data_IF_522722548368
#
_entry.id   IF_522722548368
#
_cell.length_a   1.000
_cell.length_b   1.000
_cell.length_c   1.000
_cell.angle_alpha   90.00
_cell.angle_beta   90.00
_cell.angle_gamma   90.00
#
_symmetry.space_group_name_H-M   'P 1'
#
loop_
_entity.id
_entity.type
_entity.pdbx_description
1 polymer ?
#
# COMPACT_ATOMS: atom_id res chain seq x y z
N UNK A 1 2.10 23.65 22.79
CA UNK A 1 1.10 23.65 23.76
C UNK A 1 1.01 22.12 24.57
N UNK A 2 1.33 21.07 23.69
CA UNK A 2 1.77 19.48 23.76
C UNK A 2 3.04 18.94 24.69
N UNK A 3 3.16 19.63 25.95
CA UNK A 3 4.23 18.90 26.15
C UNK A 3 4.37 17.41 26.84
N UNK A 4 4.36 17.00 25.94
CA UNK A 4 3.86 15.13 26.26
C UNK A 4 5.16 14.77 27.21
N UNK A 5 5.66 14.91 27.49
CA UNK A 5 6.70 14.63 28.27
C UNK A 5 6.56 12.99 28.16
N UNK A 6 7.76 12.35 28.87
CA UNK A 6 8.19 10.84 29.26
C UNK A 6 7.40 10.85 30.57
N UNK A 7 7.49 11.68 31.48
CA UNK A 7 6.99 11.50 32.54
C UNK A 7 5.27 11.95 32.95
N UNK A 8 4.47 12.50 32.34
CA UNK A 8 3.25 12.35 31.79
C UNK A 8 2.71 11.20 30.98
N UNK A 9 3.40 10.37 30.25
CA UNK A 9 2.84 9.09 29.60
C UNK A 9 3.18 8.27 31.13
N UNK A 10 4.18 8.17 31.80
CA UNK A 10 4.12 7.29 33.21
C UNK A 10 3.20 7.53 34.36
N UNK A 11 2.59 9.01 34.48
CA UNK A 11 1.85 9.13 35.26
C UNK A 11 0.40 8.92 34.79
N UNK A 12 0.14 8.49 33.69
CA UNK A 12 -0.92 8.20 32.68
C UNK A 12 -1.05 6.46 33.03
N UNK A 13 -0.16 6.16 32.56
CA UNK A 13 0.21 4.46 32.79
C UNK A 13 -0.16 4.26 34.12
N UNK A 14 0.39 5.06 35.05
CA UNK A 14 -0.45 4.52 36.51
C UNK A 14 -1.26 4.94 36.94
N UNK A 15 -2.23 5.86 36.30
CA UNK A 15 -3.65 6.04 36.60
C UNK A 15 -3.89 4.94 35.99
N UNK A 16 -4.06 4.73 34.68
CA UNK A 16 -4.25 3.56 34.07
C UNK A 16 -4.16 1.80 34.62
N UNK A 17 -3.16 1.89 35.34
CA UNK A 17 -3.07 0.44 35.88
C UNK A 17 -4.01 0.66 37.46
N UNK A 18 -3.91 1.68 37.62
CA UNK A 18 -4.84 1.92 39.17
C UNK A 18 -6.78 1.92 38.86
N UNK A 19 -6.76 2.50 37.78
CA UNK A 19 -8.64 2.55 37.53
C UNK A 19 -9.13 1.26 36.71
N UNK A 20 -7.81 0.40 35.87
CA UNK A 20 -8.32 -0.05 34.90
C UNK A 20 -8.16 -2.02 35.80
N UNK A 21 -6.79 -1.58 36.52
CA UNK A 21 -6.19 -2.64 37.09
C UNK A 21 -4.89 -3.12 36.69
N UNK A 22 -3.91 -3.64 37.03
CA UNK A 22 -3.05 -4.32 36.75
C UNK A 22 -3.23 -5.72 35.81
N UNK A 23 -4.42 -6.22 35.80
CA UNK A 23 -4.50 -7.75 35.34
C UNK A 23 -5.19 -7.79 34.02
N UNK A 24 -5.94 -6.34 33.98
CA UNK A 24 -7.04 -6.12 33.08
C UNK A 24 -6.33 -4.91 31.69
N UNK A 25 -6.09 -4.36 32.28
CA UNK A 25 -4.43 -3.29 31.03
C UNK A 25 -4.06 -4.23 30.12
N UNK A 26 -3.45 -5.57 29.96
CA UNK A 26 -2.97 -6.11 29.31
C UNK A 26 -3.90 -6.66 28.08
N UNK A 27 -5.13 -6.95 28.66
CA UNK A 27 -6.56 -7.75 28.05
C UNK A 27 -6.65 -6.49 27.34
N UNK A 28 -7.38 -5.36 27.36
CA UNK A 28 -7.76 -4.07 27.24
C UNK A 28 -6.89 -2.97 26.15
N UNK A 29 -5.63 -3.56 26.40
CA UNK A 29 -4.40 -2.94 25.18
C UNK A 29 -4.24 -3.88 24.41
N UNK A 30 -5.02 -5.54 24.44
CA UNK A 30 -5.04 -6.49 23.19
C UNK A 30 -6.70 -6.28 22.19
N UNK A 31 -7.11 -5.41 23.26
CA UNK A 31 -8.75 -5.04 22.87
C UNK A 31 -8.37 -3.59 21.85
N UNK A 32 -7.91 -2.63 22.25
CA UNK A 32 -7.54 -1.97 21.80
C UNK A 32 -6.79 -1.69 20.36
N UNK A 33 -5.43 -2.82 20.50
CA UNK A 33 -4.38 -2.91 19.26
C UNK A 33 -5.31 -4.06 18.07
N UNK A 34 -5.90 -4.48 18.71
CA UNK A 34 -7.23 -5.63 17.79
C UNK A 34 -8.05 -4.59 16.85
N UNK A 35 -8.60 -3.67 17.42
CA UNK A 35 -9.50 -2.00 16.68
C UNK A 35 -8.52 -1.25 15.50
N UNK A 36 -7.13 -1.08 16.41
CA UNK A 36 -6.38 0.10 16.01
C UNK A 36 -5.84 -0.33 14.58
N UNK A 37 -5.63 -2.19 14.55
CA UNK A 37 -5.15 -3.07 13.75
C UNK A 37 -5.89 -2.96 12.36
N UNK A 38 -7.55 -3.85 12.43
CA UNK A 38 -8.31 -3.14 12.01
C UNK A 38 -8.11 -1.98 11.08
N UNK A 39 -9.17 -0.74 11.56
CA UNK A 39 -8.81 0.41 11.33
C UNK A 39 -7.47 0.71 10.23
N UNK A 40 -6.31 0.07 10.93
CA UNK A 40 -5.14 0.48 10.08
C UNK A 40 -4.85 -0.25 8.82
N UNK A 41 -5.34 -1.74 8.55
CA UNK A 41 -5.81 -2.48 7.81
C UNK A 41 -6.63 -1.53 6.75
N UNK A 42 -7.74 -1.06 6.88
CA UNK A 42 -8.95 -0.40 6.39
C UNK A 42 -7.76 0.67 5.79
N UNK A 43 -7.74 1.31 6.19
CA UNK A 43 -7.25 2.84 5.89
C UNK A 43 -5.95 2.79 4.74
N UNK A 44 -4.82 1.05 5.12
CA UNK A 44 -4.24 0.71 3.97
C UNK A 44 -4.91 0.42 2.77
N UNK A 45 -6.45 -0.02 2.47
CA UNK A 45 -6.90 -0.39 1.44
C UNK A 45 -7.84 0.90 1.10
N UNK A 46 -8.04 1.69 2.05
CA UNK A 46 -8.40 3.21 1.78
C UNK A 46 -7.21 3.94 0.87
N UNK A 47 -5.90 3.76 1.11
CA UNK A 47 -4.59 4.78 0.68
C UNK A 47 -4.60 4.44 -0.72
N UNK A 48 -5.12 3.09 -0.54
CA UNK A 48 -4.61 2.37 -2.61
C UNK A 48 -5.69 3.04 -3.40
N UNK A 49 -7.09 2.93 -2.73
CA UNK A 49 -8.00 3.29 -3.59
C UNK A 49 -8.43 5.01 -3.77
N UNK A 50 -7.82 5.58 -2.65
CA UNK A 50 -8.06 6.91 -2.59
C UNK A 50 -6.97 7.46 -3.89
N UNK A 51 -5.78 6.65 -3.69
CA UNK A 51 -4.43 7.12 -4.77
C UNK A 51 -5.49 6.92 -6.48
N UNK A 52 -5.94 5.92 -6.22
CA UNK A 52 -6.93 5.76 -7.71
C UNK A 52 -7.52 7.15 -7.88
N UNK A 53 -8.94 7.35 -7.02
CA UNK A 53 -9.71 8.23 -7.08
C UNK A 53 -9.10 9.64 -7.12
N UNK A 54 -7.97 9.96 -6.40
CA UNK A 54 -7.42 11.49 -6.47
C UNK A 54 -6.64 11.47 -7.99
N UNK A 55 -6.11 10.40 -8.21
CA UNK A 55 -5.59 10.39 -9.77
C UNK A 55 -6.98 10.67 -10.75
N UNK A 56 -7.84 10.05 -10.55
CA UNK A 56 -9.11 10.44 -11.19
C UNK A 56 -9.50 12.13 -10.74
N UNK A 57 -9.23 12.56 -9.95
CA UNK A 57 -10.25 13.85 -9.41
C UNK A 57 -9.11 15.03 -10.07
N UNK A 58 -7.60 14.36 -9.73
CA UNK A 58 -6.53 15.48 -10.53
C UNK A 58 -6.54 15.50 -11.85
N UNK A 59 -7.37 14.36 -12.87
CA UNK A 59 -7.67 14.24 -13.96
C UNK A 59 -8.31 15.37 -14.66
N UNK A 60 -9.67 14.99 -13.68
CA UNK A 60 -10.77 16.01 -14.39
C UNK A 60 -10.37 17.62 -14.03
N UNK A 61 -9.40 18.17 -12.73
CA UNK A 61 -8.96 19.11 -12.88
C UNK A 61 -7.67 19.37 -13.66
N UNK A 62 -7.14 18.77 -14.05
CA UNK A 62 -6.48 18.95 -15.27
C UNK A 62 -6.47 18.74 -16.31
N UNK A 63 -7.49 18.30 -17.03
CA UNK A 63 -8.36 17.99 -18.20
C UNK A 63 -8.93 20.17 -18.36
N UNK A 64 -9.76 20.02 -17.13
CA UNK A 64 -10.08 21.68 -17.29
C UNK A 64 -9.07 22.71 -17.41
N UNK A 65 -8.20 22.73 -16.82
CA UNK A 65 -7.15 23.54 -16.89
C UNK A 65 -6.60 23.26 -18.23
N UNK A 66 -6.23 22.42 -18.77
CA UNK A 66 -5.47 22.21 -20.45
C UNK A 66 -6.66 23.03 -21.28
N UNK A 67 -8.21 22.60 -21.26
CA UNK A 67 -8.52 22.78 -21.93
C UNK A 67 -9.15 24.42 -21.99
N UNK A 68 -8.93 25.15 -20.59
CA UNK A 68 -9.09 26.53 -21.02
C UNK A 68 -7.94 27.10 -21.45
N UNK A 69 -6.94 26.20 -21.00
CA UNK A 69 -5.06 27.07 -21.30
C UNK A 69 -5.32 27.01 -23.18
N UNK A 70 -5.75 25.98 -23.39
CA UNK A 70 -5.65 25.27 -25.01
C UNK A 70 -6.51 26.62 -25.63
N UNK A 71 -7.57 26.63 -24.96
CA UNK A 71 -8.81 27.88 -25.51
C UNK A 71 -8.52 29.11 -25.49
N UNK A 72 -7.13 29.28 -24.71
CA UNK A 72 -5.99 30.82 -24.67
C UNK A 72 -5.50 30.58 -25.57
N UNK A 73 -4.86 29.84 -26.16
CA UNK A 73 -3.83 29.48 -27.15
C UNK A 73 -3.76 29.30 -28.35
N UNK A 74 -5.25 28.86 -28.56
CA UNK A 74 -6.07 28.95 -29.86
C UNK A 74 -6.80 30.34 -30.07
N UNK A 75 -6.81 31.02 -29.31
CA UNK A 75 -7.33 32.75 -29.10
C UNK A 75 -6.39 33.62 -29.25
N UNK A 76 -5.10 33.07 -28.78
CA UNK A 76 -3.42 33.86 -29.02
C UNK A 76 -3.17 34.29 -30.39
N UNK A 77 -2.99 32.53 -31.00
CA UNK A 77 -2.71 32.25 -32.09
C UNK A 77 -3.36 31.04 -32.96
N UNK A 78 -4.27 32.13 -33.99
CA UNK A 78 -5.29 31.39 -34.81
C UNK A 78 -3.95 30.37 -35.71
N UNK A 79 -4.75 29.56 -36.16
CA UNK A 79 -4.27 28.30 -37.13
C UNK A 79 -4.05 29.77 -37.99
N UNK A 80 -2.97 29.71 -38.75
CA UNK A 80 -2.59 30.10 -40.12
C UNK A 80 -3.02 28.91 -40.89
N UNK A 81 -3.84 29.57 -42.29
CA UNK A 81 -3.46 28.20 -43.11
C UNK A 81 -2.77 28.54 -43.65
N UNK A 82 -2.31 26.73 -43.98
CA UNK A 82 -1.30 26.20 -44.59
C UNK A 82 -0.71 27.55 -45.60
N UNK A 83 0.39 28.05 -45.00
CA UNK A 83 1.44 28.74 -46.19
C UNK A 83 1.78 27.62 -46.69
N UNK A 84 1.83 27.23 -48.50
CA UNK A 84 2.17 26.40 -49.04
C UNK A 84 3.70 26.07 -48.36
N UNK A 85 3.79 24.81 -48.53
CA UNK A 85 5.77 24.32 -48.49
C UNK A 85 6.42 24.45 -49.75
N UNK A 86 6.79 25.77 -48.95
CA UNK A 86 8.19 25.72 -50.21
C UNK A 86 9.31 24.23 -50.06
N UNK A 87 9.11 23.70 -50.85
CA UNK A 87 10.49 23.02 -51.28
C UNK A 87 11.56 23.66 -51.06
N UNK A 88 12.92 22.91 -49.79
CA UNK A 88 14.06 22.54 -50.20
C UNK A 88 14.39 21.61 -48.83
N UNK A 89 14.93 20.68 -49.06
CA UNK A 89 16.15 19.91 -48.21
C UNK A 89 17.22 19.95 -48.97
N UNK A 90 18.17 19.83 -47.93
CA UNK A 90 19.20 18.67 -48.13
C UNK A 90 19.03 18.27 -46.83
N UNK A 91 19.32 16.63 -47.25
CA UNK A 91 19.92 15.47 -45.58
C UNK A 91 21.49 16.12 -45.38
N UNK A 92 21.43 16.36 -44.13
CA UNK A 92 22.58 15.78 -43.77
C UNK A 92 22.63 14.85 -42.26
N UNK A 93 23.68 13.75 -42.69
CA UNK A 93 23.47 12.83 -41.40
C UNK A 93 23.82 12.92 -40.63
N UNK A 94 23.14 13.08 -39.37
CA UNK A 94 23.74 13.85 -38.36
C UNK A 94 24.16 12.12 -37.63
N UNK A 95 25.70 11.90 -37.75
CA UNK A 95 26.89 10.99 -36.96
C UNK A 95 26.18 10.85 -35.34
N UNK A 96 25.52 10.08 -34.86
CA UNK A 96 25.98 9.41 -33.51
C UNK A 96 27.00 9.07 -33.10
N UNK A 97 28.12 9.59 -32.33
CA UNK A 97 28.91 9.23 -31.54
C UNK A 97 28.56 9.30 -30.74
N UNK A 98 28.62 7.83 -29.77
CA UNK A 98 28.12 7.35 -28.99
C UNK A 98 29.80 7.31 -27.76
N UNK A 99 29.68 8.02 -26.32
CA UNK A 99 30.42 8.01 -25.16
C UNK A 99 30.44 6.59 -24.43
N UNK A 100 31.41 6.03 -25.12
CA UNK A 100 31.49 4.72 -23.98
C UNK A 100 31.85 4.89 -22.46
N UNK A 101 30.81 5.02 -21.95
CA UNK A 101 30.69 4.16 -20.54
C UNK A 101 32.40 4.18 -19.48
N UNK A 102 32.22 5.07 -19.29
CA UNK A 102 33.06 5.11 -18.12
C UNK A 102 32.75 5.99 -16.31
N UNK A 103 31.38 4.91 -15.85
CA UNK A 103 31.23 5.14 -14.45
C UNK A 103 31.41 4.09 -14.12
N UNK A 104 32.21 3.89 -12.85
CA UNK A 104 32.34 2.66 -11.60
C UNK A 104 30.81 2.66 -11.03
N UNK A 105 30.78 1.64 -10.93
CA UNK A 105 29.77 0.84 -9.98
C UNK A 105 30.25 0.09 -8.75
N UNK A 106 30.52 1.12 -8.07
CA UNK A 106 30.28 0.65 -6.33
C UNK A 106 29.07 -0.15 -6.33
N UNK A 107 29.22 -1.58 -6.70
CA UNK A 107 28.39 -2.11 -5.75
C UNK A 107 28.21 -2.51 -4.15
N UNK A 108 27.16 -1.71 -3.70
CA UNK A 108 26.96 -2.09 -2.34
C UNK A 108 26.64 -3.87 -2.57
N UNK A 109 27.32 -4.83 -1.12
CA UNK A 109 27.13 -6.02 -1.71
C UNK A 109 26.02 -5.90 -1.23
N UNK A 110 24.40 -6.48 -1.00
CA UNK A 110 23.71 -7.22 -0.21
C UNK A 110 23.45 -8.56 0.07
N UNK A 111 24.18 -8.93 1.23
CA UNK A 111 24.03 -10.35 1.54
C UNK A 111 22.11 -10.56 1.20
N UNK A 112 22.08 -11.08 0.42
CA UNK A 112 20.39 -11.81 0.55
C UNK A 112 20.71 -13.39 0.56
N UNK A 113 20.55 -14.03 1.72
CA UNK A 113 20.82 -15.02 1.80
C UNK A 113 19.29 -15.60 2.68
N UNK A 114 18.21 -15.04 1.48
CA UNK A 114 16.88 -15.06 2.01
C UNK A 114 15.55 -15.51 0.76
N UNK A 115 16.29 -15.80 -0.25
CA UNK A 115 15.08 -16.46 -1.41
C UNK A 115 15.35 -17.79 -1.93
N UNK A 116 15.31 -18.15 -0.81
CA UNK A 116 14.31 -19.91 -0.79
C UNK A 116 12.97 -20.05 -0.89
N UNK A 117 12.19 -20.29 -1.97
CA UNK A 117 10.81 -20.57 -1.68
C UNK A 117 10.55 -22.03 -0.74
N UNK A 118 9.77 -21.68 0.41
CA UNK A 118 9.43 -23.03 1.36
C UNK A 118 8.65 -23.26 0.72
N UNK A 119 8.53 -24.75 -0.12
CA UNK A 119 7.19 -25.04 0.01
C UNK A 119 6.93 -25.62 1.09
N UNK A 120 5.49 -25.07 1.72
CA UNK A 120 4.70 -25.42 2.52
C UNK A 120 3.81 -26.80 2.18
N UNK A 121 4.01 -27.86 2.62
CA UNK A 121 3.55 -29.19 2.84
C UNK A 121 2.18 -29.31 3.04
N UNK A 122 1.13 -29.54 1.93
CA UNK A 122 -0.42 -29.40 2.00
C UNK A 122 -1.01 -30.52 3.36
N UNK A 123 -1.77 -30.01 4.07
CA UNK A 123 -2.15 -31.05 5.35
C UNK A 123 -2.85 -31.80 4.66
N UNK A 124 -2.48 -32.98 4.79
CA UNK A 124 -3.23 -33.91 4.86
C UNK A 124 -4.52 -34.32 5.63
N UNK A 125 -5.40 -34.18 5.38
CA UNK A 125 -6.53 -34.04 6.25
C UNK A 125 -6.96 -35.93 6.19
N UNK A 126 -6.37 -36.26 6.95
CA UNK A 126 -7.03 -37.87 7.41
C UNK A 126 -8.24 -37.90 7.88
N UNK A 127 -9.09 -38.57 6.52
CA UNK A 127 -10.84 -38.54 7.41
C UNK A 127 -10.81 -39.25 8.55
N UNK A 128 -11.47 -38.63 9.19
CA UNK A 128 -11.86 -39.57 10.58
C UNK A 128 -12.34 -40.91 10.47
N UNK A 129 -11.78 -41.97 10.58
CA UNK A 129 -12.13 -43.18 11.11
C UNK A 129 -13.81 -43.30 11.75
N UNK A 130 -14.86 -44.51 10.79
CA UNK A 130 -15.95 -44.14 11.58
C UNK A 130 -16.10 -44.77 12.71
N UNK A 131 -16.62 -43.66 13.44
CA UNK A 131 -16.79 -44.35 14.79
C UNK A 131 -17.52 -45.37 15.26
N UNK A 132 -16.73 -46.34 15.33
CA UNK A 132 -17.14 -48.04 16.33
C UNK A 132 -18.93 -47.12 17.33
N UNK A 133 -19.96 -47.81 16.83
CA UNK A 133 -21.12 -46.96 17.06
C UNK A 133 -21.46 -47.15 18.79
N UNK A 134 -22.10 -46.56 19.14
CA UNK A 134 -21.91 -46.23 20.62
C UNK A 134 -22.48 -47.15 21.40
N UNK A 135 -21.72 -47.46 22.71
CA UNK A 135 -21.90 -48.16 23.84
C UNK A 135 -23.20 -47.52 24.26
N UNK A 136 -24.35 -48.03 24.42
CA UNK A 136 -25.23 -47.86 25.31
C UNK A 136 -25.15 -48.55 26.49
N UNK A 137 -25.29 -47.96 27.61
CA UNK A 137 -25.56 -48.16 28.72
C UNK A 137 -27.49 -47.50 28.95
N UNK A 138 -28.13 -48.74 28.64
CA UNK A 138 -29.65 -48.05 29.62
C UNK A 138 -30.30 -49.43 30.56
N UNK A 139 -30.29 -49.31 31.89
CA UNK A 139 -30.59 -50.08 32.43
C UNK A 139 -32.25 -50.53 32.79
N UNK A 140 -32.75 -51.45 32.93
CA UNK A 140 -33.91 -51.30 33.49
C UNK A 140 -33.97 -50.87 34.69
N UNK A 141 -35.46 -49.93 34.95
CA UNK A 141 -36.23 -51.25 35.88
C UNK A 141 -37.55 -50.53 35.44
N UNK A 142 -38.37 -51.84 36.58
CA UNK A 142 -39.38 -52.20 36.71
C UNK A 142 -40.78 -53.15 35.56
#
# INVERSE_FOLDING_TARGET
MFDIAPTEFMLVAFVALVVIGPKDLPKAMRVVGYWVGKARGVARQFRQGFDTMVREAELEEMEKRWAAENERIMREHPPAPPAALDDEAPAAPVSLDKPSDHHGATHPVHDDTSDRPVTVEKPHIVPAAPGTPAHTPDGAPS
#
